data_IF_858281491389
#
_entry.id   IF_858281491389
#
_cell.length_a   1.000
_cell.length_b   1.000
_cell.length_c   1.000
_cell.angle_alpha   90.00
_cell.angle_beta   90.00
_cell.angle_gamma   90.00
#
_symmetry.space_group_name_H-M   'P 1'
#
loop_
_entity.id
_entity.type
_entity.pdbx_description
1 polymer ?
#
# COMPACT_ATOMS: atom_id res chain seq x y z
N UNK A 1 -5.17 -11.35 14.50
CA UNK A 1 -4.47 -10.31 14.22
C UNK A 1 -4.61 -8.96 14.27
N UNK A 2 -3.66 -8.53 14.71
CA UNK A 2 -2.88 -7.16 14.84
C UNK A 2 -3.24 -6.34 13.99
N UNK A 3 -4.16 -5.59 13.28
CA UNK A 3 -4.78 -5.07 12.06
C UNK A 3 -3.71 -3.84 12.21
N UNK A 4 -3.08 -3.19 13.49
CA UNK A 4 -2.69 -1.57 13.70
C UNK A 4 -1.12 -2.49 13.24
N UNK A 5 -0.50 -3.40 13.23
CA UNK A 5 0.64 -4.00 12.33
C UNK A 5 0.73 -4.22 11.21
N UNK A 6 0.36 -4.62 10.84
CA UNK A 6 -0.62 -4.98 9.40
C UNK A 6 -0.33 -3.15 8.49
N UNK A 7 -1.12 -2.81 9.48
CA UNK A 7 -1.66 -1.21 8.35
C UNK A 7 -0.51 -0.13 8.03
N UNK A 8 1.22 -0.44 9.29
CA UNK A 8 2.39 -0.04 9.43
C UNK A 8 3.13 -0.91 7.92
N UNK A 9 3.18 -2.07 7.69
CA UNK A 9 3.76 -3.13 6.89
C UNK A 9 3.20 -2.58 5.70
N UNK A 10 2.16 -2.04 5.26
CA UNK A 10 1.35 -1.47 4.05
C UNK A 10 1.82 -0.32 3.69
N UNK A 11 1.63 0.91 5.03
CA UNK A 11 2.58 1.98 4.50
C UNK A 11 3.99 2.53 4.08
N UNK A 12 4.83 1.11 4.88
CA UNK A 12 6.11 1.10 4.23
C UNK A 12 6.47 0.33 3.18
N UNK A 13 5.57 -0.36 3.14
CA UNK A 13 5.73 -1.30 1.13
C UNK A 13 5.28 -0.18 0.57
N UNK A 14 4.62 0.87 0.39
CA UNK A 14 3.86 1.54 -0.49
C UNK A 14 5.01 2.78 -0.39
N UNK A 15 5.43 3.19 0.29
CA UNK A 15 6.79 4.57 0.31
C UNK A 15 7.97 4.01 -0.20
N UNK A 16 7.89 2.53 0.04
CA UNK A 16 8.98 1.81 -0.78
C UNK A 16 9.01 1.48 -2.16
N UNK A 17 8.07 1.62 -2.37
CA UNK A 17 7.50 1.50 -3.87
C UNK A 17 8.02 2.79 -4.44
N UNK A 18 6.95 4.01 -3.78
CA UNK A 18 6.75 5.38 -4.14
C UNK A 18 8.80 5.81 -4.75
N UNK A 19 9.56 5.18 -3.65
CA UNK A 19 10.58 5.85 -3.74
C UNK A 19 11.29 5.23 -5.36
N UNK A 20 11.23 3.61 -5.17
CA UNK A 20 12.05 3.28 -6.30
C UNK A 20 11.54 4.17 -8.00
N UNK A 21 10.27 4.33 -7.63
CA UNK A 21 9.50 4.93 -9.34
C UNK A 21 10.16 6.31 -9.55
N UNK A 22 10.10 6.66 -7.99
CA UNK A 22 10.71 8.59 -8.04
C UNK A 22 12.11 8.40 -8.79
N UNK A 23 12.78 7.26 -8.22
CA UNK A 23 14.23 7.16 -8.35
C UNK A 23 14.31 6.80 -9.92
N UNK A 24 13.49 6.25 -10.75
CA UNK A 24 13.18 5.72 -12.34
C UNK A 24 12.93 7.40 -13.00
N UNK A 25 12.44 8.51 -12.52
CA UNK A 25 12.24 9.51 -12.95
C UNK A 25 10.72 9.76 -13.02
N UNK A 26 9.71 9.06 -12.21
CA UNK A 26 8.23 9.18 -12.37
C UNK A 26 8.03 10.39 -11.42
N UNK A 27 6.76 11.17 -11.76
CA UNK A 27 6.30 12.42 -10.92
C UNK A 27 6.18 11.98 -9.55
N UNK A 28 6.02 12.84 -8.71
CA UNK A 28 5.92 12.33 -7.27
C UNK A 28 4.31 11.13 -7.40
N UNK A 29 3.03 12.23 -8.09
CA UNK A 29 1.67 11.59 -8.18
C UNK A 29 1.74 10.59 -8.61
N UNK A 30 2.48 10.22 -9.74
CA UNK A 30 2.77 8.88 -10.73
C UNK A 30 3.12 7.68 -9.48
N UNK A 31 4.35 8.05 -8.54
CA UNK A 31 4.79 7.06 -8.07
C UNK A 31 4.25 6.46 -6.73
N UNK A 32 3.48 7.82 -5.94
CA UNK A 32 2.70 7.34 -5.13
C UNK A 32 1.72 6.96 -4.97
N UNK A 33 0.68 7.05 -6.71
CA UNK A 33 -0.27 5.86 -6.88
C UNK A 33 0.14 4.39 -7.46
N UNK A 34 1.46 4.26 -7.69
CA UNK A 34 1.76 3.09 -8.13
C UNK A 34 2.04 2.64 -6.66
N UNK A 35 2.84 3.40 -6.06
CA UNK A 35 3.19 2.94 -4.71
C UNK A 35 1.87 1.93 -3.63
N UNK A 36 0.65 2.92 -3.64
CA UNK A 36 -0.11 2.74 -3.25
C UNK A 36 -1.06 1.00 -4.01
N UNK A 37 -0.95 1.23 -5.67
CA UNK A 37 -1.69 0.09 -5.68
C UNK A 37 -1.32 -1.41 -5.37
N UNK A 38 0.45 -1.17 -5.91
CA UNK A 38 1.06 -2.52 -5.65
C UNK A 38 0.82 -2.63 -4.23
N UNK A 39 0.70 -2.00 -2.82
CA UNK A 39 1.29 -2.41 -1.53
C UNK A 39 -0.45 -3.09 -1.80
N UNK A 40 -1.74 -2.60 -2.57
CA UNK A 40 -2.73 -2.84 -1.99
C UNK A 40 -2.84 -4.06 -2.70
N UNK A 41 -2.39 -4.55 -4.34
CA UNK A 41 -2.36 -5.50 -4.45
C UNK A 41 -1.59 -6.67 -3.57
N UNK A 42 -0.64 -6.66 -3.49
CA UNK A 42 0.16 -7.46 -2.05
C UNK A 42 -0.71 -7.57 -0.51
N UNK A 43 -1.47 -6.41 -0.64
CA UNK A 43 -2.18 -6.99 0.74
C UNK A 43 -3.45 -7.72 0.61
N UNK A 44 -4.04 -7.33 -0.88
CA UNK A 44 -5.03 -7.86 -1.04
C UNK A 44 -5.19 -9.45 -1.50
N UNK A 45 -3.81 -9.87 -2.01
CA UNK A 45 -3.38 -11.18 -2.10
C UNK A 45 -3.07 -11.94 -0.85
N UNK A 46 -2.43 -11.01 0.36
CA UNK A 46 -2.55 -11.96 1.61
C UNK A 46 -3.37 -11.96 2.37
N UNK A 47 -4.38 -11.02 2.80
CA UNK A 47 -5.59 -10.92 3.51
C UNK A 47 -6.87 -11.11 2.54
N UNK A 48 -6.94 -11.62 1.48
CA UNK A 48 -8.55 -11.20 0.96
C UNK A 48 -8.60 -9.56 0.65
N UNK A 49 -9.82 -10.04 -0.60
CA UNK A 49 -10.49 -8.65 -0.91
C UNK A 49 -11.51 -8.13 0.19
N UNK A 50 -12.00 -8.78 1.06
CA UNK A 50 -13.15 -8.76 2.18
C UNK A 50 -12.34 -8.20 3.24
N UNK A 51 -11.32 -8.47 3.81
CA UNK A 51 -10.68 -8.14 5.00
C UNK A 51 -9.96 -6.77 4.52
N UNK A 52 -9.41 -6.67 3.32
CA UNK A 52 -8.80 -5.51 2.54
C UNK A 52 -9.51 -4.63 2.56
N UNK A 53 -10.61 -4.56 1.95
CA UNK A 53 -11.74 -3.07 2.45
C UNK A 53 -12.01 -2.59 3.34
N UNK A 54 -12.33 -4.00 4.53
CA UNK A 54 -12.75 -3.31 5.96
C UNK A 54 -11.27 -2.81 6.55
N UNK A 55 -10.34 -2.88 6.17
CA UNK A 55 -9.54 -2.97 7.09
C UNK A 55 -8.97 -1.11 6.42
N UNK A 56 -9.38 -0.56 4.91
CA UNK A 56 -9.49 0.73 4.51
C UNK A 56 -10.42 1.54 4.88
N UNK A 57 -11.71 0.90 4.91
CA UNK A 57 -12.62 1.62 5.32
C UNK A 57 -12.84 2.10 6.96
N UNK A 58 -11.51 1.55 7.56
CA UNK A 58 -11.26 2.02 8.87
C UNK A 58 -10.06 2.88 9.50
N UNK A 59 -9.48 3.24 8.06
CA UNK A 59 -8.20 4.44 8.26
C UNK A 59 -8.60 5.65 7.68
N UNK A 60 -9.89 5.68 7.25
CA UNK A 60 -10.37 6.64 6.39
C UNK A 60 -11.19 7.28 7.52
#
# INVERSE_FOLDING_TARGET
MDKGRTGKRFKRLAKKVEQEYRRKGYSLKRARQIGRATAGKIFWQKYGKKKGREILRRER
#
